data_IF_446197711371
#
_entry.id   IF_446197711371
#
_cell.length_a   1.000
_cell.length_b   1.000
_cell.length_c   1.000
_cell.angle_alpha   90.00
_cell.angle_beta   90.00
_cell.angle_gamma   90.00
#
_symmetry.space_group_name_H-M   'P 1'
#
loop_
_entity.id
_entity.type
_entity.pdbx_description
1 polymer ?
#
# COMPACT_ATOMS: atom_id res chain seq x y z
N UNK A 1 -20.93 -16.14 -2.38
CA UNK A 1 -19.66 -16.56 -2.27
C UNK A 1 -19.23 -18.07 -2.27
N UNK A 2 -18.52 -18.41 -2.96
CA UNK A 2 -17.94 -19.95 -2.56
C UNK A 2 -17.09 -20.34 -0.93
N UNK A 3 -17.41 -20.39 0.02
CA UNK A 3 -16.31 -20.69 1.08
C UNK A 3 -14.77 -20.98 1.06
N UNK A 4 -14.49 -21.64 -0.02
CA UNK A 4 -13.30 -21.47 -0.70
C UNK A 4 -12.56 -20.14 -1.30
N UNK A 5 -12.81 -19.46 -1.98
CA UNK A 5 -12.79 -18.10 -1.84
C UNK A 5 -12.67 -16.99 -0.91
N UNK A 6 -13.78 -17.43 0.41
CA UNK A 6 -13.11 -16.46 1.39
C UNK A 6 -12.50 -16.99 2.24
N UNK A 7 -12.04 -18.46 2.31
CA UNK A 7 -10.84 -18.54 3.43
C UNK A 7 -9.73 -18.33 2.40
N UNK A 8 -9.34 -18.44 0.93
CA UNK A 8 -8.50 -17.58 -0.16
C UNK A 8 -8.14 -16.12 0.08
N UNK A 9 -9.17 -15.54 0.07
CA UNK A 9 -9.29 -14.22 0.29
C UNK A 9 -8.66 -13.48 1.84
N UNK A 10 -9.24 -14.19 2.82
CA UNK A 10 -8.85 -14.35 4.17
C UNK A 10 -7.29 -14.91 4.40
N UNK A 11 -6.77 -15.55 3.73
CA UNK A 11 -5.43 -15.73 3.56
C UNK A 11 -4.28 -14.97 3.17
N UNK A 12 -4.99 -14.11 2.28
CA UNK A 12 -4.45 -13.29 1.55
C UNK A 12 -4.37 -12.51 2.35
N UNK A 13 -5.00 -11.86 3.07
CA UNK A 13 -5.08 -10.79 3.82
C UNK A 13 -4.15 -11.16 5.19
N UNK A 14 -4.49 -12.29 5.93
CA UNK A 14 -3.18 -12.73 6.92
C UNK A 14 -1.87 -12.18 5.75
N UNK A 15 -1.56 -12.53 5.26
CA UNK A 15 0.16 -12.52 4.35
C UNK A 15 0.04 -11.03 4.31
N UNK A 16 -0.90 -10.33 4.12
CA UNK A 16 -0.88 -9.06 3.44
C UNK A 16 -1.03 -8.22 4.94
N UNK A 17 -1.20 -8.47 5.81
CA UNK A 17 -1.46 -7.72 7.33
C UNK A 17 -0.28 -8.51 7.92
N UNK A 18 0.57 -9.87 7.83
CA UNK A 18 1.82 -9.90 8.57
C UNK A 18 3.10 -8.62 7.59
N UNK A 19 2.93 -9.03 6.26
CA UNK A 19 3.82 -7.82 6.32
C UNK A 19 3.58 -6.72 5.94
N UNK A 20 2.69 -6.01 5.90
CA UNK A 20 2.23 -5.00 5.72
C UNK A 20 2.62 -4.32 7.54
N UNK A 21 2.20 -5.14 8.77
CA UNK A 21 2.35 -4.72 10.08
C UNK A 21 4.11 -5.04 10.09
N UNK A 22 4.40 -5.77 10.16
CA UNK A 22 5.97 -5.99 10.09
C UNK A 22 6.81 -4.87 9.53
N UNK A 23 7.15 -3.72 9.26
CA UNK A 23 7.72 -2.98 8.09
C UNK A 23 6.81 -1.11 7.96
N UNK A 24 5.62 -1.60 8.18
CA UNK A 24 4.41 -0.28 8.20
C UNK A 24 4.42 -0.10 6.53
N UNK A 25 4.67 -0.96 5.73
CA UNK A 25 4.73 -1.05 4.47
C UNK A 25 3.46 -0.96 3.60
N UNK A 26 2.48 -1.45 4.81
CA UNK A 26 0.81 -1.64 4.30
C UNK A 26 0.46 -3.12 3.38
N UNK A 27 -0.30 -3.49 3.25
CA UNK A 27 -0.52 -4.84 2.55
C UNK A 27 -0.60 -4.82 1.27
N UNK A 28 -1.10 -3.39 0.49
CA UNK A 28 -1.42 -3.90 -0.69
C UNK A 28 -0.37 -3.97 -1.82
N UNK A 29 0.74 -3.57 -1.12
CA UNK A 29 2.16 -4.72 -1.96
C UNK A 29 1.80 -5.89 -2.02
N UNK A 30 1.56 -6.37 -1.49
CA UNK A 30 1.24 -8.06 -1.71
C UNK A 30 -0.21 -8.19 -2.39
N UNK A 31 -1.34 -7.60 -1.93
CA UNK A 31 -2.46 -8.19 -2.22
C UNK A 31 -3.40 -7.88 -3.95
N UNK A 32 -2.66 -6.57 -4.48
CA UNK A 32 -2.30 -6.45 -5.61
C UNK A 32 -2.17 -7.61 -6.54
N UNK A 33 -0.62 -7.83 -6.93
CA UNK A 33 -0.52 -9.16 -7.86
C UNK A 33 -1.28 -10.53 -7.06
N UNK A 34 -1.58 -10.37 -5.57
CA UNK A 34 -1.57 -11.73 -5.17
C UNK A 34 -3.55 -11.94 -6.51
N UNK A 35 -3.84 -10.63 -5.70
CA UNK A 35 -5.26 -10.72 -7.06
C UNK A 35 -5.26 -10.69 -8.32
N UNK A 36 -4.55 -10.31 -8.96
CA UNK A 36 -4.06 -10.11 -9.85
C UNK A 36 -3.70 -11.64 -10.62
N UNK A 37 -3.01 -12.58 -9.88
CA UNK A 37 -2.10 -13.71 -10.20
C UNK A 37 -3.52 -15.16 -10.26
N UNK A 38 -4.49 -14.80 -9.10
CA UNK A 38 -5.31 -15.78 -8.73
C UNK A 38 -7.00 -15.29 -9.64
N UNK A 39 -6.94 -14.45 -9.76
CA UNK A 39 -8.41 -13.97 -10.51
C UNK A 39 -8.44 -13.56 -11.71
N UNK A 40 -7.01 -13.09 -12.26
CA UNK A 40 -6.92 -12.10 -13.67
C UNK A 40 -7.45 -10.64 -13.65
N UNK A 41 -7.68 -10.41 -15.06
CA UNK A 41 -8.06 -8.72 -15.30
C UNK A 41 -9.83 -8.94 -15.91
N UNK A 42 -10.12 -10.65 -16.18
CA UNK A 42 -11.76 -10.46 -17.08
C UNK A 42 -12.70 -10.22 -16.13
N UNK A 43 -13.60 -9.57 -16.43
CA UNK A 43 -15.07 -8.78 -16.06
C UNK A 43 -16.02 -9.99 -16.87
N UNK A 44 -16.55 -10.63 -16.14
CA UNK A 44 -17.78 -11.56 -16.49
C UNK A 44 -17.98 -12.19 -17.82
N UNK A 45 -16.82 -12.82 -18.36
CA UNK A 45 -16.56 -13.23 -19.98
C UNK A 45 -15.98 -12.70 -20.96
N UNK A 46 -15.98 -11.60 -20.38
CA UNK A 46 -15.24 -10.23 -21.55
C UNK A 46 -13.90 -10.17 -21.25
N UNK A 47 -12.34 -10.45 -22.35
CA UNK A 47 -11.22 -9.54 -21.89
C UNK A 47 -11.68 -8.22 -21.72
N UNK A 48 -11.09 -7.67 -20.25
CA UNK A 48 -10.89 -6.23 -20.39
C UNK A 48 -9.55 -5.60 -20.99
N UNK A 49 -9.58 -5.60 -22.24
CA UNK A 49 -8.20 -5.25 -22.47
C UNK A 49 -7.60 -4.06 -22.13
N UNK A 50 -8.27 -2.76 -21.54
CA UNK A 50 -8.46 -2.39 -20.22
C UNK A 50 -7.10 -2.35 -18.98
N UNK A 51 -7.53 -3.46 -18.94
CA UNK A 51 -7.30 -4.03 -17.42
C UNK A 51 -8.09 -3.25 -16.37
N UNK A 52 -9.34 -2.77 -16.14
CA UNK A 52 -9.97 -2.06 -15.62
C UNK A 52 -10.27 -2.61 -14.49
N UNK A 53 -10.55 -3.57 -14.00
CA UNK A 53 -11.05 -4.44 -12.96
C UNK A 53 -9.67 -4.12 -11.99
N UNK A 54 -8.36 -3.80 -12.43
CA UNK A 54 -7.18 -3.41 -11.54
C UNK A 54 -7.51 -2.16 -10.47
N UNK A 55 -8.41 -1.56 -10.85
CA UNK A 55 -9.15 -0.63 -10.11
C UNK A 55 -10.29 -1.16 -9.09
N UNK A 56 -10.63 -2.09 -9.21
CA UNK A 56 -11.49 -2.29 -8.30
C UNK A 56 -10.56 -3.19 -7.23
N UNK A 57 -9.66 -4.09 -7.44
CA UNK A 57 -8.19 -4.21 -6.73
C UNK A 57 -7.64 -3.28 -5.78
N UNK A 58 -7.41 -2.01 -6.42
CA UNK A 58 -7.02 -1.08 -6.24
C UNK A 58 -7.45 -0.90 -4.76
N UNK A 59 -8.68 -0.19 -5.13
CA UNK A 59 -10.08 -0.21 -4.06
C UNK A 59 -9.99 -0.74 -3.28
N UNK A 60 -10.09 -1.86 -3.07
CA UNK A 60 -10.05 -3.38 -2.04
C UNK A 60 -8.82 -3.14 -1.27
N UNK A 61 -8.01 -3.14 -1.86
CA UNK A 61 -6.28 -3.09 -0.67
C UNK A 61 -6.66 -1.94 -0.27
N UNK A 62 -6.86 -0.38 -0.63
CA UNK A 62 -7.06 0.76 0.36
C UNK A 62 -7.56 0.48 1.38
N UNK A 63 -9.36 -0.59 0.94
CA UNK A 63 -9.71 -0.57 2.34
C UNK A 63 -9.20 -1.52 3.39
N UNK A 64 -8.62 -2.13 2.62
CA UNK A 64 -7.65 -3.18 4.19
C UNK A 64 -6.56 -2.95 4.49
N UNK A 65 -5.88 -1.17 3.74
CA UNK A 65 -4.72 -0.98 4.20
C UNK A 65 -4.76 -0.07 5.53
N UNK A 66 -6.25 0.74 5.41
CA UNK A 66 -6.73 0.98 6.72
C UNK A 66 -6.55 0.18 7.48
N UNK A 67 -7.32 -1.21 8.05
CA UNK A 67 -6.67 -1.46 8.96
C UNK A 67 -5.66 -2.27 8.91
N UNK A 68 -4.60 -2.37 8.56
CA UNK A 68 -3.31 -2.68 8.33
C UNK A 68 -2.56 -1.71 9.50
N UNK A 69 -2.75 -0.28 8.86
CA UNK A 69 -2.32 0.63 8.61
C UNK A 69 -2.61 1.36 10.75
N UNK A 70 -3.65 1.00 10.95
CA UNK A 70 -4.26 0.74 12.20
C UNK A 70 -3.75 0.01 13.40
N UNK A 71 -4.11 -1.07 13.08
CA UNK A 71 -3.25 -2.23 13.66
C UNK A 71 -1.78 -2.06 14.45
N UNK A 72 -0.71 -1.45 12.76
CA UNK A 72 0.48 -0.93 13.00
C UNK A 72 0.30 0.05 14.01
N UNK A 73 -0.41 1.31 13.60
CA UNK A 73 -0.32 2.45 14.20
C UNK A 73 -0.36 2.12 15.86
N UNK A 74 -1.63 1.29 16.48
CA UNK A 74 -1.70 1.00 18.07
C UNK A 74 -0.48 0.79 18.18
N UNK A 75 0.02 -0.37 17.60
CA UNK A 75 0.74 -0.58 18.53
C UNK A 75 2.58 -0.14 18.55
N UNK A 76 2.36 0.77 17.48
CA UNK A 76 3.69 1.76 17.86
C UNK A 76 3.52 3.04 18.50
N UNK A 77 2.15 3.71 18.45
CA UNK A 77 1.55 4.49 19.54
C UNK A 77 2.00 3.94 21.34
N UNK A 78 1.29 2.76 21.28
CA UNK A 78 1.55 2.05 23.28
C UNK A 78 3.57 2.52 23.27
N UNK A 79 4.02 2.11 22.57
CA UNK A 79 5.60 1.81 22.49
C UNK A 79 6.13 3.55 22.86
N UNK A 80 5.19 4.70 22.34
CA UNK A 80 5.95 6.22 22.32
C UNK A 80 6.85 6.35 20.98
N UNK A 81 6.39 5.25 19.92
CA UNK A 81 7.47 5.49 18.77
C UNK A 81 6.88 6.37 17.76
N UNK A 82 5.85 7.62 18.06
CA UNK A 82 5.27 7.99 17.21
C UNK A 82 5.52 9.75 17.68
N UNK A 83 5.91 10.30 16.53
CA UNK A 83 6.52 11.77 17.03
C UNK A 83 5.15 12.58 16.08
N UNK A 84 4.52 13.24 17.00
CA UNK A 84 3.59 14.46 16.71
C UNK A 84 4.06 15.37 15.89
N UNK A 85 5.21 15.93 15.58
CA UNK A 85 5.92 17.34 14.94
C UNK A 85 5.67 16.37 13.46
N UNK A 86 6.31 14.95 13.48
CA UNK A 86 5.99 14.36 12.04
C UNK A 86 4.47 14.48 11.42
N UNK A 87 3.88 13.83 12.52
CA UNK A 87 2.43 13.51 11.65
C UNK A 87 1.49 14.59 11.18
N UNK A 88 1.50 15.94 12.24
CA UNK A 88 1.19 17.45 11.63
C UNK A 88 1.39 17.41 10.54
N UNK A 89 2.90 17.55 9.90
CA UNK A 89 3.09 18.44 8.76
C UNK A 89 2.82 17.15 7.61
N UNK A 90 2.95 15.80 7.91
CA UNK A 90 2.56 14.81 7.21
C UNK A 90 1.39 14.14 6.76
N UNK A 91 0.52 14.08 8.04
CA UNK A 91 -0.66 13.78 7.43
C UNK A 91 -1.36 14.21 6.21
N UNK A 92 -1.81 15.92 6.66
CA UNK A 92 -2.56 16.61 5.73
C UNK A 92 -1.68 17.30 4.28
N UNK A 93 -0.70 16.81 3.99
CA UNK A 93 0.56 16.70 3.01
C UNK A 93 -0.05 15.85 2.08
N UNK A 94 0.03 14.28 2.93
CA UNK A 94 0.18 13.03 2.07
C UNK A 94 -1.47 12.98 1.78
N UNK A 95 -2.59 13.36 2.74
CA UNK A 95 -3.92 13.16 2.45
C UNK A 95 -4.26 13.90 1.13
N UNK A 96 -3.23 15.03 0.87
CA UNK A 96 -3.71 16.08 -0.57
C UNK A 96 -2.97 15.29 -1.53
N UNK A 97 -1.89 14.73 -1.75
CA UNK A 97 -1.47 14.08 -2.47
C UNK A 97 -1.90 12.81 -2.83
N UNK A 98 -2.49 11.82 -2.02
CA UNK A 98 -3.15 11.41 -1.97
C UNK A 98 -4.76 10.66 -2.89
N UNK A 99 -5.24 12.22 -2.14
CA UNK A 99 -6.39 12.82 -3.27
C UNK A 99 -6.06 12.96 -4.27
N UNK A 100 -5.36 13.79 -5.24
CA UNK A 100 -4.86 14.10 -6.31
C UNK A 100 -4.67 13.18 -6.96
N UNK A 101 -3.42 11.69 -6.23
CA UNK A 101 -2.99 10.58 -6.91
C UNK A 101 -4.71 9.52 -7.37
N UNK A 102 -5.44 9.19 -6.71
CA UNK A 102 -6.25 8.78 -6.64
C UNK A 102 -7.83 9.05 -7.93
N UNK A 103 -7.70 10.40 -8.09
CA UNK A 103 -8.43 11.31 -9.18
C UNK A 103 -7.70 11.24 -10.64
N UNK A 104 -5.87 11.18 -10.13
CA UNK A 104 -5.55 10.65 -11.38
C UNK A 104 -5.60 9.19 -11.82
N UNK A 105 -5.51 7.99 -11.02
CA UNK A 105 -5.16 6.63 -11.44
C UNK A 105 -6.98 6.57 -12.24
N UNK A 106 -7.88 7.66 -11.88
CA UNK A 106 -9.28 7.24 -12.08
C UNK A 106 -8.97 7.73 -13.94
N UNK A 107 -8.80 8.05 -14.15
CA UNK A 107 -8.51 8.83 -15.41
C UNK A 107 -7.52 7.96 -16.51
N UNK A 108 -6.97 6.92 -15.96
CA UNK A 108 -6.00 6.17 -16.60
C UNK A 108 -6.80 4.98 -16.83
N UNK A 109 -6.31 4.18 -18.13
CA UNK A 109 -6.90 2.86 -17.91
C UNK A 109 -5.85 2.19 -17.39
N UNK A 110 -6.25 1.19 -16.19
CA UNK A 110 -5.92 -0.18 -15.20
C UNK A 110 -4.34 -0.69 -15.58
N UNK A 111 -4.22 -0.36 -17.10
CA UNK A 111 -3.34 -1.44 -17.69
C UNK A 111 -1.80 -0.33 -17.07
N UNK A 112 -2.14 0.94 -17.58
CA UNK A 112 -1.03 2.31 -17.23
C UNK A 112 -0.45 1.81 -15.72
N UNK A 113 -1.52 1.92 -14.66
CA UNK A 113 -1.54 1.55 -13.28
C UNK A 113 -0.94 0.16 -12.81
N UNK A 114 -1.00 -0.88 -13.26
CA UNK A 114 0.03 -1.85 -13.45
C UNK A 114 1.44 -1.67 -14.08
N UNK A 115 1.66 -1.07 -15.10
CA UNK A 115 3.31 -0.69 -15.37
C UNK A 115 3.48 0.46 -14.48
N UNK A 116 2.99 1.10 -13.87
CA UNK A 116 3.44 2.06 -13.10
C UNK A 116 4.04 1.47 -12.08
N UNK A 117 2.80 0.92 -11.19
CA UNK A 117 3.09 -0.09 -10.48
C UNK A 117 4.06 -1.38 -10.08
N UNK A 118 4.52 -1.80 -11.31
CA UNK A 118 5.11 -2.84 -11.53
C UNK A 118 6.95 -2.23 -11.81
N UNK A 119 6.86 -1.29 -12.78
CA UNK A 119 8.26 -0.25 -12.40
C UNK A 119 8.25 0.27 -11.08
N UNK A 120 7.36 0.53 -10.30
CA UNK A 120 7.52 1.01 -8.82
C UNK A 120 8.32 -0.07 -7.72
N UNK A 121 7.77 -1.63 -8.38
CA UNK A 121 8.20 -2.66 -7.62
C UNK A 121 9.87 -2.75 -7.22
N UNK A 122 9.92 -2.92 -8.70
CA UNK A 122 11.31 -2.79 -9.40
C UNK A 122 12.23 -1.78 -8.71
N UNK A 123 11.66 -0.58 -8.64
CA UNK A 123 12.45 0.88 -7.94
C UNK A 123 12.95 0.11 -6.78
N UNK A 124 11.90 -0.04 -5.79
CA UNK A 124 11.78 -0.56 -4.50
C UNK A 124 12.74 -1.98 -4.29
N UNK A 125 12.67 -2.71 -5.24
CA UNK A 125 13.65 -3.92 -4.85
C UNK A 125 15.31 -3.68 -5.22
N UNK A 126 15.13 -2.74 -6.27
CA UNK A 126 16.77 -2.12 -6.53
C UNK A 126 17.53 -1.30 -4.74
N UNK A 127 16.54 -0.44 -4.93
CA UNK A 127 16.35 0.51 -3.51
C UNK A 127 17.13 -1.06 -2.32
N UNK A 128 16.29 -1.49 -2.22
CA UNK A 128 16.72 -2.28 -0.59
C UNK A 128 17.86 -3.26 -0.97
N UNK A 129 17.82 -3.97 -2.22
CA UNK A 129 19.39 -4.60 -2.84
C UNK A 129 20.39 -3.57 -1.93
N UNK A 130 20.57 -2.13 -2.76
CA UNK A 130 21.91 -1.36 -2.71
C UNK A 130 21.73 -0.88 -1.04
N UNK A 131 20.46 -0.56 -0.56
CA UNK A 131 20.95 -0.23 1.20
C UNK A 131 21.13 -1.66 1.65
N UNK A 132 20.88 -3.09 1.38
CA UNK A 132 21.49 -4.09 2.12
C UNK A 132 22.68 -4.34 2.18
N UNK A 133 23.13 -4.16 0.96
CA UNK A 133 24.68 -3.90 0.36
C UNK A 133 25.42 -3.01 1.21
N UNK A 134 25.52 -2.03 1.00
CA UNK A 134 25.33 -0.66 2.07
C UNK A 134 26.01 -0.78 3.43
N UNK A 135 24.99 -1.14 4.01
CA UNK A 135 25.09 -1.39 5.71
C UNK A 135 24.23 0.21 5.87
N UNK A 136 23.35 1.29 5.89
CA UNK A 136 23.55 2.36 5.89
C UNK A 136 23.29 2.52 7.34
N UNK A 137 23.85 2.91 8.34
CA UNK A 137 23.55 3.07 9.66
C UNK A 137 22.41 3.76 9.85
N UNK A 138 21.96 3.01 11.07
CA UNK A 138 20.41 4.35 11.43
C UNK A 138 21.11 5.10 11.95
N UNK A 139 19.97 6.69 12.18
CA UNK A 139 20.28 7.55 12.77
C UNK A 139 19.96 7.58 13.97
N UNK A 140 20.77 8.33 15.01
CA UNK A 140 20.77 8.28 16.69
C UNK A 140 19.00 8.72 16.50
N UNK A 141 18.36 8.00 17.74
CA UNK A 141 16.97 8.35 18.52
C UNK A 141 16.52 9.55 18.84
N UNK A 142 17.52 10.54 18.82
CA UNK A 142 17.64 11.85 19.87
C UNK A 142 17.24 12.61 18.43
N UNK A 143 17.77 11.94 16.80
CA UNK A 143 17.71 13.18 15.69
C UNK A 143 17.02 14.15 15.17
N UNK A 144 17.09 15.32 15.73
CA UNK A 144 15.81 16.20 15.31
C UNK A 144 14.93 15.67 14.24
N UNK A 145 14.23 16.48 14.07
CA UNK A 145 12.79 16.15 13.02
C UNK A 145 13.41 16.67 11.70
N UNK A 146 13.22 16.42 10.35
CA UNK A 146 13.39 16.84 9.22
C UNK A 146 12.85 18.25 9.34
N UNK A 147 13.52 19.45 7.90
CA UNK A 147 12.68 20.94 8.01
C UNK A 147 10.79 20.54 7.66
N UNK A 148 9.77 21.08 8.00
CA UNK A 148 8.86 20.52 7.81
C UNK A 148 8.59 20.93 6.48
N UNK A 149 9.69 21.71 5.53
CA UNK A 149 8.83 21.78 4.10
C UNK A 149 9.13 20.54 3.47
N UNK A 150 10.34 19.89 3.76
CA UNK A 150 11.18 18.39 3.05
C UNK A 150 9.95 17.49 3.64
N UNK A 151 9.31 17.67 4.72
CA UNK A 151 8.35 16.64 5.58
C UNK A 151 7.26 17.64 4.78
N UNK A 152 6.26 17.82 3.97
CA UNK A 152 5.71 18.64 3.45
C UNK A 152 5.16 17.64 1.81
N UNK A 153 6.71 18.39 1.29
CA UNK A 153 7.32 17.78 -0.22
C UNK A 153 7.09 15.98 0.02
N UNK A 154 7.69 15.76 0.83
CA UNK A 154 7.87 14.18 0.74
C UNK A 154 6.34 13.55 1.18
N UNK A 155 5.47 13.96 2.01
CA UNK A 155 4.08 13.86 2.05
C UNK A 155 3.04 13.59 0.72
N UNK A 156 3.47 15.22 0.05
CA UNK A 156 2.94 15.46 -1.20
C UNK A 156 2.93 13.98 -2.08
N UNK A 157 4.62 13.80 -2.11
CA UNK A 157 4.65 13.35 -3.30
C UNK A 157 4.48 11.69 -3.27
N UNK A 158 4.33 11.41 -1.62
CA UNK A 158 4.08 9.42 -1.34
C UNK A 158 2.92 9.35 -1.35
N UNK A 159 1.72 10.52 -1.14
CA UNK A 159 0.52 10.10 -1.33
C UNK A 159 -0.06 10.35 -2.45
N UNK A 160 0.77 10.90 -3.62
CA UNK A 160 0.52 11.22 -4.90
C UNK A 160 1.05 9.47 -5.77
N UNK A 161 1.76 9.63 -5.38
CA UNK A 161 2.20 8.08 -6.35
C UNK A 161 1.41 6.73 -5.21
N UNK A 162 0.61 6.84 -4.06
CA UNK A 162 0.06 5.92 -3.48
C UNK A 162 -0.97 5.87 -3.78
N UNK A 163 -1.43 6.86 -3.65
CA UNK A 163 -3.11 7.07 -4.78
C UNK A 163 -3.36 7.01 -6.11
N UNK A 164 -2.27 7.15 -6.99
CA UNK A 164 -1.81 6.82 -8.14
C UNK A 164 -2.12 4.85 -8.25
N UNK A 165 -1.31 4.17 -7.37
CA UNK A 165 -1.33 3.15 -7.47
C UNK A 165 -1.73 2.38 -6.65
N UNK A 166 -2.44 2.58 -5.63
CA UNK A 166 -3.75 2.15 -5.23
C UNK A 166 -2.97 1.40 -3.56
N UNK A 167 -1.93 2.26 -3.40
CA UNK A 167 -0.83 1.62 -2.10
C UNK A 167 -1.18 2.65 -1.25
N UNK A 168 -0.59 1.85 0.29
CA UNK A 168 -0.72 3.17 1.45
C UNK A 168 0.38 4.27 1.66
N UNK A 169 1.28 3.56 0.81
CA UNK A 169 2.21 4.76 1.05
C UNK A 169 3.41 4.79 1.67
N UNK A 170 3.04 3.81 2.77
CA UNK A 170 4.61 3.34 3.68
C UNK A 170 5.81 2.83 3.17
N UNK A 171 5.39 1.96 1.96
CA UNK A 171 6.42 1.29 1.21
C UNK A 171 7.49 2.75 1.03
N UNK A 172 7.30 3.85 0.65
CA UNK A 172 7.98 4.69 0.24
C UNK A 172 8.32 5.98 1.29
N UNK A 173 7.29 6.34 2.46
CA UNK A 173 7.25 7.21 2.90
C UNK A 173 8.82 6.80 4.18
N UNK A 174 8.90 5.23 4.57
CA UNK A 174 9.81 5.02 5.60
C UNK A 174 11.15 5.33 4.92
N UNK A 175 11.54 4.53 4.01
CA UNK A 175 12.57 5.24 3.43
C UNK A 175 13.18 6.71 3.19
N UNK A 176 11.76 7.49 2.68
CA UNK A 176 12.10 8.76 2.34
C UNK A 176 12.49 9.47 3.34
N UNK A 177 11.39 8.67 4.72
CA UNK A 177 11.87 9.38 6.01
C UNK A 177 13.18 8.98 6.36
N UNK A 178 14.01 8.32 6.55
CA UNK A 178 15.11 7.94 6.88
C UNK A 178 16.01 9.11 6.02
N UNK A 179 16.37 8.68 4.77
CA UNK A 179 17.26 9.91 3.77
C UNK A 179 17.09 11.35 4.53
N UNK A 180 16.21 11.55 5.04
CA UNK A 180 15.65 12.97 5.59
C UNK A 180 16.07 13.09 6.60
N UNK A 181 16.73 12.25 7.15
CA UNK A 181 17.50 12.24 8.85
C UNK A 181 17.04 11.70 9.94
N UNK A 182 15.51 11.07 9.90
CA UNK A 182 14.57 10.44 10.69
C UNK A 182 15.38 8.88 11.14
N UNK A 183 15.08 8.59 12.48
CA UNK A 183 15.38 7.13 12.96
C UNK A 183 14.25 6.17 12.44
N UNK A 184 14.91 5.37 12.20
CA UNK A 184 14.25 4.01 11.30
C UNK A 184 12.69 4.24 12.81
N UNK A 185 13.12 3.66 13.66
CA UNK A 185 11.91 3.31 14.52
C UNK A 185 10.84 4.76 14.64
N UNK A 186 11.53 5.78 14.41
CA UNK A 186 10.12 6.89 13.94
C UNK A 186 9.66 7.26 13.05
N UNK A 187 10.34 6.51 11.90
CA UNK A 187 9.82 6.91 10.36
C UNK A 187 8.78 5.42 10.22
N UNK A 188 9.18 4.16 10.50
CA UNK A 188 8.18 3.22 10.65
C UNK A 188 6.84 3.36 11.76
N UNK A 189 6.85 4.34 12.65
CA UNK A 189 6.03 4.59 13.45
C UNK A 189 5.36 5.66 12.67
N UNK A 190 5.87 6.91 11.98
CA UNK A 190 5.40 7.80 11.77
C UNK A 190 4.47 7.41 10.72
N UNK A 191 4.96 6.76 9.86
CA UNK A 191 4.57 6.45 8.26
C UNK A 191 3.68 5.72 9.14
N UNK A 192 2.97 4.39 9.52
CA UNK A 192 2.39 3.96 10.00
C UNK A 192 0.94 4.64 10.45
N UNK A 193 1.15 5.75 10.96
CA UNK A 193 0.20 6.85 11.91
C UNK A 193 -0.46 7.32 10.52
N UNK A 194 0.60 7.91 9.94
CA UNK A 194 0.51 8.54 8.76
C UNK A 194 -0.98 7.91 7.75
N UNK A 195 -0.32 6.74 7.29
CA UNK A 195 -0.82 6.44 6.58
C UNK A 195 -2.06 5.75 6.73
N UNK A 196 -2.48 5.46 8.05
CA UNK A 196 -3.96 5.12 8.37
C UNK A 196 -5.06 6.67 8.48
N UNK A 197 -5.15 7.39 8.29
CA UNK A 197 -5.09 8.42 8.01
C UNK A 197 -5.68 8.72 6.64
N UNK A 198 -3.97 8.71 5.94
CA UNK A 198 -4.45 9.11 4.60
C UNK A 198 -5.44 7.94 3.95
N UNK A 199 -5.03 6.80 3.66
CA UNK A 199 -5.85 5.63 3.58
C UNK A 199 -7.12 5.60 3.57
N UNK A 200 -8.05 6.48 5.09
CA UNK A 200 -9.31 6.70 5.33
C UNK A 200 -9.93 7.40 4.07
N UNK A 201 -8.84 8.59 3.67
CA UNK A 201 -9.64 9.36 2.77
C UNK A 201 -9.35 8.64 1.35
N UNK A 202 -8.34 8.25 1.22
CA UNK A 202 -8.04 7.33 -0.33
C UNK A 202 -8.70 6.20 -0.64
N UNK A 203 -9.13 5.41 0.40
CA UNK A 203 -10.11 4.67 -0.37
C UNK A 203 -11.39 5.00 0.09
N UNK A 204 -12.34 6.00 0.93
CA UNK A 204 -12.89 6.35 0.55
C UNK A 204 -13.23 7.70 -0.85
N UNK A 205 -12.38 8.23 -1.23
CA UNK A 205 -12.23 8.31 -2.79
C UNK A 205 -12.27 7.64 -3.51
N UNK A 206 -11.42 6.38 -3.24
CA UNK A 206 -11.46 5.42 -4.72
C UNK A 206 -12.99 4.66 -4.77
N UNK A 207 -13.43 4.31 -3.75
CA UNK A 207 -15.02 3.93 -3.38
C UNK A 207 -15.58 4.95 -4.29
N UNK A 208 -15.45 5.60 -4.36
CA UNK A 208 -16.61 7.37 -4.35
C UNK A 208 -16.53 7.28 -6.22
N UNK A 209 -15.26 6.88 -6.63
CA UNK A 209 -15.06 7.33 -8.08
C UNK A 209 -14.61 6.14 -8.87
N UNK A 210 -14.85 4.87 -8.35
CA UNK A 210 -14.94 3.87 -8.71
C UNK A 210 -16.16 3.46 -9.32
N UNK A 211 -17.60 3.90 -9.51
CA UNK A 211 -18.19 3.50 -10.52
C UNK A 211 -18.26 4.69 -11.95
N UNK A 212 -17.62 6.02 -11.81
CA UNK A 212 -17.15 6.75 -12.46
C UNK A 212 -15.97 6.44 -13.66
N UNK A 213 -15.64 5.01 -13.33
CA UNK A 213 -14.33 4.84 -14.60
C UNK A 213 -14.95 3.97 -15.46
N UNK A 214 -15.27 4.57 -16.62
CA UNK A 214 -15.78 3.71 -17.68
C UNK A 214 -14.73 4.02 -19.17
N UNK A 215 -14.35 2.39 -19.07
CA UNK A 215 -13.18 1.90 -20.30
C UNK A 215 -13.33 0.44 -20.80
N UNK A 216 -13.75 1.03 -22.33
CA UNK A 216 -13.37 1.43 -23.24
C UNK A 216 -15.12 2.62 -23.29
N UNK A 217 -14.99 3.29 -24.25
CA UNK A 217 -16.55 4.26 -24.54
C UNK A 217 -17.81 3.59 -24.80
N UNK A 218 -18.96 4.15 -24.62
CA UNK A 218 -20.21 3.58 -23.98
C UNK A 218 -21.44 2.60 -24.62
N UNK A 219 -20.29 2.22 -25.17
CA UNK A 219 -21.05 0.38 -25.94
C UNK A 219 -20.69 -0.96 -24.81
N UNK A 220 -19.75 -1.03 -24.63
CA UNK A 220 -19.09 -2.27 -24.01
C UNK A 220 -18.28 -1.56 -23.01
N UNK A 221 -18.91 -0.70 -21.90
CA UNK A 221 -18.21 -0.22 -20.65
C UNK A 221 -18.66 -1.18 -19.56
N UNK A 222 -17.26 -1.66 -19.05
CA UNK A 222 -17.87 -2.60 -17.59
C UNK A 222 -17.94 -1.45 -16.83
N UNK A 223 -18.79 -2.45 -15.92
CA UNK A 223 -19.64 -1.42 -14.99
C UNK A 223 -18.62 -1.97 -13.76
N UNK A 224 -17.91 -1.09 -12.64
CA UNK A 224 -17.45 -1.14 -11.77
C UNK A 224 -18.46 -1.15 -10.85
N UNK A 225 -18.51 -1.87 -9.76
CA UNK A 225 -19.42 -1.64 -8.43
C UNK A 225 -18.58 -1.48 -7.39
N UNK A 226 -18.87 -0.85 -6.75
CA UNK A 226 -18.04 -0.54 -4.94
C UNK A 226 -18.65 -2.75 -4.08
N UNK A 227 -19.54 -3.03 -4.86
CA UNK A 227 -19.92 -4.61 -3.72
C UNK A 227 -18.98 -5.22 -4.77
N UNK A 228 -18.11 -4.99 -5.73
CA UNK A 228 -17.14 -5.85 -6.55
C UNK A 228 -15.81 -5.60 -5.10
N UNK A 229 -15.52 -4.68 -4.99
CA UNK A 229 -14.37 -4.35 -4.05
C UNK A 229 -14.57 -4.28 -3.00
N UNK A 230 -15.82 -4.40 -2.31
CA UNK A 230 -16.30 -4.80 -0.78
C UNK A 230 -15.89 -6.37 -0.62
N UNK A 231 -16.61 -7.06 -1.82
CA UNK A 231 -16.66 -8.46 -1.70
C UNK A 231 -14.83 -9.21 -1.61
N UNK A 232 -13.92 -8.45 -2.12
CA UNK A 232 -12.39 -8.55 -1.76
C UNK A 232 -12.17 -8.24 -0.70
N UNK A 233 -12.31 -6.61 0.03
CA UNK A 233 -11.92 -6.03 0.97
C UNK A 233 -12.59 -6.59 2.82
N UNK A 234 -13.62 -7.34 2.22
CA UNK A 234 -14.31 -7.77 3.33
C UNK A 234 -13.24 -9.14 3.99
N UNK A 235 -13.38 -9.80 3.15
CA UNK A 235 -12.83 -11.11 3.94
C UNK A 235 -11.12 -10.86 4.37
N UNK A 236 -10.75 -10.11 3.04
CA UNK A 236 -9.32 -9.69 3.25
C UNK A 236 -9.00 -8.86 4.52
N UNK A 237 -9.62 -7.89 4.74
CA UNK A 237 -9.99 -7.41 6.00
C UNK A 237 -9.83 -7.72 7.19
N UNK A 238 -10.49 -9.16 7.35
CA UNK A 238 -10.45 -10.25 9.02
C UNK A 238 -9.15 -10.78 8.97
N UNK A 239 -8.87 -11.03 7.75
CA UNK A 239 -7.64 -11.63 7.61
C UNK A 239 -6.23 -11.01 8.01
N UNK A 240 -6.58 -9.62 7.74
CA UNK A 240 -5.69 -8.50 7.78
C UNK A 240 -5.45 -7.64 8.85
N UNK A 241 -6.52 -7.69 9.88
CA UNK A 241 -6.40 -7.52 11.22
C UNK A 241 -5.72 -8.52 12.61
N UNK A 242 -5.74 -10.09 11.73
CA UNK A 242 -5.19 -10.64 12.21
C UNK A 242 -4.00 -10.76 12.20
N UNK A 243 -3.32 -10.50 10.54
CA UNK A 243 -2.05 -10.65 10.24
C UNK A 243 -1.33 -9.81 10.59
N UNK A 244 -1.88 -7.95 10.69
CA UNK A 244 -1.55 -6.97 11.05
C UNK A 244 -1.14 -6.97 12.44
N UNK A 245 -1.76 -7.44 13.16
CA UNK A 245 -1.33 -7.39 15.10
C UNK A 245 -0.29 -8.36 15.14
N UNK A 246 0.10 -9.41 14.50
CA UNK A 246 0.87 -10.44 14.82
C UNK A 246 2.07 -10.11 13.90
N UNK A 247 2.37 -9.19 12.92
CA UNK A 247 3.22 -8.64 11.91
C UNK A 247 3.88 -7.40 12.76
N UNK A 248 2.94 -6.75 13.74
CA UNK A 248 3.84 -5.69 14.32
C UNK A 248 4.26 -5.83 15.78
N UNK A 249 4.02 -7.19 16.03
CA UNK A 249 4.53 -7.80 17.33
C UNK A 249 5.58 -7.91 16.78
N UNK A 250 5.66 -9.27 15.86
CA UNK A 250 7.31 -9.74 15.57
C UNK A 250 7.99 -8.76 14.92
N UNK A 251 7.66 -7.73 14.41
CA UNK A 251 8.53 -6.49 14.08
C UNK A 251 9.82 -6.75 15.31
N UNK A 252 9.55 -6.62 16.72
CA UNK A 252 9.94 -6.37 17.62
C UNK A 252 11.27 -7.57 18.06
N UNK A 253 10.98 -8.51 17.17
CA UNK A 253 11.67 -9.90 17.67
C UNK A 253 13.27 -10.49 16.13
N UNK A 254 12.63 -9.75 15.06
CA UNK A 254 13.42 -10.47 14.10
C UNK A 254 14.50 -9.07 13.60
N UNK A 255 15.41 -9.20 13.03
CA UNK A 255 16.49 -8.37 12.20
C UNK A 255 15.95 -8.38 10.82
N UNK A 256 15.39 -7.15 10.83
CA UNK A 256 14.55 -6.57 9.37
C UNK A 256 15.16 -6.81 8.16
N UNK A 257 16.43 -6.52 7.97
CA UNK A 257 17.37 -6.84 6.95
C UNK A 257 16.97 -7.86 5.49
N UNK A 258 16.94 -8.89 6.23
CA UNK A 258 16.82 -10.24 5.47
C UNK A 258 15.32 -10.49 4.89
N UNK A 259 14.49 -10.22 5.66
CA UNK A 259 13.17 -10.22 5.75
C UNK A 259 12.50 -9.36 4.61
N UNK A 260 13.23 -8.26 4.55
CA UNK A 260 13.13 -7.30 3.53
C UNK A 260 13.32 -7.35 2.13
N UNK A 261 14.16 -8.34 1.87
CA UNK A 261 15.13 -9.10 0.79
C UNK A 261 14.32 -10.28 0.37
N UNK A 262 13.86 -10.91 1.18
CA UNK A 262 13.06 -11.96 0.71
C UNK A 262 11.72 -11.79 0.12
N UNK A 263 10.92 -10.45 0.96
CA UNK A 263 9.76 -9.81 0.45
C UNK A 263 10.19 -8.77 -0.45
N UNK A 264 10.75 -8.53 -1.24
CA UNK A 264 11.81 -7.44 -2.67
C UNK A 264 11.72 -8.71 -3.64
N UNK A 265 12.40 -10.02 -3.40
CA UNK A 265 12.66 -10.91 -4.54
C UNK A 265 10.96 -11.76 -4.81
N UNK A 266 10.61 -12.09 -3.94
CA UNK A 266 8.97 -11.82 -4.02
C UNK A 266 7.81 -11.50 -4.61
N UNK A 267 8.10 -10.02 -4.62
CA UNK A 267 7.31 -8.85 -5.33
C UNK A 267 7.72 -8.95 -6.73
N UNK A 268 9.04 -8.59 -6.76
CA UNK A 268 9.76 -9.14 -8.17
C UNK A 268 9.15 -10.22 -9.21
N UNK A 269 9.26 -11.53 -8.54
CA UNK A 269 8.84 -12.06 -9.37
C UNK A 269 7.24 -12.00 -9.67
N UNK A 270 6.65 -12.00 -8.63
CA UNK A 270 5.14 -11.73 -8.78
C UNK A 270 4.80 -10.44 -9.86
N UNK A 271 4.76 -8.91 -9.40
CA UNK A 271 5.36 -8.21 -10.75
C UNK A 271 5.42 -8.29 -11.60
N UNK A 272 6.37 -9.06 -12.22
CA UNK A 272 6.50 -9.89 -13.70
C UNK A 272 5.48 -10.72 -14.19
N UNK A 273 5.26 -11.47 -13.40
CA UNK A 273 3.95 -11.68 -13.58
C UNK A 273 2.24 -11.23 -14.09
N UNK A 274 2.12 -10.17 -13.35
CA UNK A 274 1.09 -9.20 -13.27
C UNK A 274 1.08 -8.61 -14.26
N UNK A 275 2.28 -8.12 -14.82
CA UNK A 275 2.84 -7.60 -16.38
C UNK A 275 2.35 -8.24 -17.38
N UNK A 276 2.53 -9.60 -17.44
CA UNK A 276 2.60 -10.61 -18.74
C UNK A 276 1.08 -11.14 -19.02
N UNK A 277 0.07 -10.88 -17.72
CA UNK A 277 -1.10 -11.45 -17.98
C UNK A 277 -2.37 -10.14 -18.50
#
# INVERSE_FOLDING_TARGET
MDPIEILIRTSIGIVAGVVGGLAGLGGSIIMLPAMAMIWGYRIDGHEDEHQTRHHVYMAAAMCVNVIVALSSTLMHAKKGAARKDVLMSLVPSMTAGMVTGVLLSGKTPGRWSILAFAGFIWLYCAYNIITSIKKIPDHPIDAPSPAHWKMIAIGLFVGGVAGYLGIGGGILLVPLLQISGLPLRHAIAGSAGVMWISSIIGASMKLYTLPSITYPPPNDSVHLMISDAMGFAIPMGVGALIGGYLGAWITHKIKLPHLKLVIALILAAASIKMVMR
#
